data_IF_562588438668
#
_entry.id   IF_562588438668
#
_cell.length_a   1.000
_cell.length_b   1.000
_cell.length_c   1.000
_cell.angle_alpha   90.00
_cell.angle_beta   90.00
_cell.angle_gamma   90.00
#
_symmetry.space_group_name_H-M   'P 1'
#
loop_
_entity.id
_entity.type
_entity.pdbx_description
1 polymer ?
#
# COMPACT_ATOMS: atom_id res chain seq x y z
N UNK A 1 10.49 3.95 -6.83
CA UNK A 1 9.75 5.52 -6.79
C UNK A 1 11.19 6.65 -5.97
N UNK A 2 10.73 7.59 -6.22
CA UNK A 2 11.55 8.51 -6.08
C UNK A 2 11.46 8.89 -4.54
N UNK A 3 12.13 9.31 -3.54
CA UNK A 3 11.74 9.60 -2.63
C UNK A 3 12.19 10.88 -1.86
N UNK A 4 11.58 11.50 -1.69
CA UNK A 4 12.08 13.13 -0.80
C UNK A 4 13.79 12.90 0.38
N UNK A 5 12.87 12.07 0.82
CA UNK A 5 13.57 11.63 2.33
C UNK A 5 13.26 9.80 2.57
N UNK A 6 15.08 9.29 2.87
CA UNK A 6 15.24 7.75 3.38
C UNK A 6 14.24 7.42 3.98
N UNK A 7 13.63 6.00 3.88
CA UNK A 7 12.90 5.20 4.92
C UNK A 7 13.30 5.09 6.16
N UNK A 8 12.73 5.70 7.08
CA UNK A 8 13.51 6.03 8.56
C UNK A 8 12.73 5.51 9.25
N UNK A 9 13.49 5.04 10.37
CA UNK A 9 12.55 4.69 11.71
C UNK A 9 12.33 6.11 12.63
N UNK A 10 11.05 5.64 13.12
CA UNK A 10 10.75 7.02 13.86
C UNK A 10 10.03 6.16 15.44
N UNK A 11 10.40 6.84 16.22
CA UNK A 11 9.92 6.39 17.44
C UNK A 11 8.23 6.96 17.49
N UNK A 12 7.46 6.18 18.23
CA UNK A 12 5.69 6.23 18.41
C UNK A 12 5.63 7.61 18.76
N UNK A 13 6.17 7.96 19.64
CA UNK A 13 6.14 9.26 20.00
C UNK A 13 6.10 10.69 19.22
N UNK A 14 6.95 10.45 18.25
CA UNK A 14 7.06 11.67 16.82
C UNK A 14 6.25 11.39 15.77
N UNK A 15 5.06 10.39 15.79
CA UNK A 15 4.42 10.01 14.97
C UNK A 15 2.77 10.21 15.30
N UNK A 16 2.01 10.82 14.41
CA UNK A 16 0.18 10.77 15.29
C UNK A 16 -0.15 10.36 13.62
N UNK A 17 -1.65 9.90 13.27
CA UNK A 17 -2.16 9.99 12.56
C UNK A 17 -2.69 11.63 12.22
N UNK A 18 -3.03 11.74 10.90
CA UNK A 18 -3.32 12.77 10.01
C UNK A 18 -4.56 13.23 10.38
N UNK A 19 -5.16 14.29 10.09
CA UNK A 19 -6.69 14.89 10.50
C UNK A 19 -7.30 13.80 9.34
N UNK A 20 -8.36 13.55 9.71
CA UNK A 20 -9.21 13.56 8.67
C UNK A 20 -9.95 14.87 8.10
N UNK A 21 -10.46 14.38 6.73
CA UNK A 21 -10.90 15.85 5.62
C UNK A 21 -11.94 16.48 6.54
N UNK A 22 -13.19 15.92 7.41
CA UNK A 22 -13.89 16.25 7.99
C UNK A 22 -13.84 16.99 9.08
N UNK A 23 -12.26 17.26 9.07
CA UNK A 23 -11.93 18.06 10.30
C UNK A 23 -10.97 19.40 9.91
N UNK A 24 -11.26 19.08 9.16
CA UNK A 24 -10.53 20.67 7.75
C UNK A 24 -11.43 21.57 7.27
N UNK A 25 -11.66 22.16 8.73
CA UNK A 25 -12.74 23.23 8.59
C UNK A 25 -11.52 24.73 8.60
N UNK A 26 -12.34 25.74 7.83
CA UNK A 26 -11.14 26.67 7.62
C UNK A 26 -12.23 27.99 8.23
N UNK A 27 -12.89 27.85 8.96
CA UNK A 27 -13.58 29.08 9.68
C UNK A 27 -12.60 29.38 11.48
N UNK A 28 -11.29 30.39 11.40
CA UNK A 28 -10.56 30.81 12.38
C UNK A 28 -11.04 31.93 12.87
N UNK A 29 -10.44 32.55 14.66
CA UNK A 29 -10.59 33.63 14.83
C UNK A 29 -8.95 33.90 15.11
N UNK A 30 -9.62 35.47 15.18
CA UNK A 30 -7.78 35.81 15.83
C UNK A 30 -7.69 35.31 17.33
N UNK A 31 -6.58 35.39 16.88
CA UNK A 31 -5.37 34.96 18.09
C UNK A 31 -5.77 33.09 18.37
N UNK A 32 -6.17 32.79 17.19
CA UNK A 32 -6.17 31.14 17.23
C UNK A 32 -4.90 30.24 16.75
N UNK A 33 -4.58 29.16 17.37
CA UNK A 33 -3.26 28.35 17.15
C UNK A 33 -3.76 27.11 16.08
N UNK A 34 -3.42 27.02 14.76
CA UNK A 34 -3.77 26.80 13.55
C UNK A 34 -2.28 25.93 13.10
N UNK A 35 -2.41 24.91 12.13
CA UNK A 35 -1.56 24.11 11.23
C UNK A 35 -0.98 24.95 9.89
N UNK A 36 0.22 25.50 9.55
CA UNK A 36 0.26 26.18 8.31
C UNK A 36 1.00 24.81 7.51
N UNK A 37 0.39 24.64 6.00
CA UNK A 37 1.08 23.94 4.92
C UNK A 37 2.26 24.95 4.63
N UNK A 38 3.75 24.35 4.85
CA UNK A 38 4.81 25.07 4.21
C UNK A 38 5.84 24.09 3.73
N UNK A 39 6.43 24.51 2.75
CA UNK A 39 7.92 24.22 2.83
C UNK A 39 8.99 24.59 3.49
N UNK A 40 9.64 24.08 4.50
CA UNK A 40 10.69 24.37 5.35
C UNK A 40 12.50 23.69 5.09
N UNK A 41 13.12 24.21 4.67
CA UNK A 41 14.69 23.47 4.95
C UNK A 41 15.19 23.10 6.32
N UNK A 42 15.61 21.95 5.61
CA UNK A 42 16.34 21.19 4.93
C UNK A 42 15.18 20.60 3.69
N UNK A 43 14.02 20.64 4.26
CA UNK A 43 13.82 19.59 3.39
C UNK A 43 12.64 20.09 2.61
N UNK A 44 12.42 19.68 0.89
CA UNK A 44 11.98 19.88 -0.18
C UNK A 44 10.42 19.47 -0.11
N UNK A 45 9.99 18.84 0.78
CA UNK A 45 8.47 18.49 1.09
C UNK A 45 7.92 19.30 1.64
N UNK A 46 6.14 19.75 1.48
CA UNK A 46 5.46 20.54 2.51
C UNK A 46 5.26 19.54 3.73
N UNK A 47 5.10 20.24 4.65
CA UNK A 47 4.78 19.47 5.93
C UNK A 47 4.06 20.47 6.66
N UNK A 48 3.24 20.45 7.99
CA UNK A 48 2.36 21.11 8.85
C UNK A 48 2.91 21.56 9.82
N UNK A 49 2.83 22.63 10.18
CA UNK A 49 3.66 23.78 11.17
C UNK A 49 2.67 24.26 11.92
N UNK A 50 2.90 24.66 13.21
CA UNK A 50 1.88 25.22 14.13
C UNK A 50 2.16 26.88 13.75
N UNK A 51 1.60 27.29 13.87
CA UNK A 51 0.95 29.07 13.64
C UNK A 51 -0.10 28.95 14.32
N UNK A 52 -0.23 30.76 14.72
CA UNK A 52 -1.18 31.56 15.15
C UNK A 52 -2.19 32.32 14.39
N UNK A 53 -3.07 32.74 14.35
CA UNK A 53 -3.55 33.40 13.12
C UNK A 53 -3.98 35.03 13.63
N UNK A 54 -3.08 36.02 12.97
CA UNK A 54 -2.81 37.24 13.55
C UNK A 54 -4.07 38.03 12.77
N UNK A 55 -4.43 37.82 12.04
CA UNK A 55 -5.76 38.94 10.85
C UNK A 55 -6.14 38.06 9.79
N UNK A 56 -7.27 38.11 9.58
CA UNK A 56 -8.22 37.70 8.73
C UNK A 56 -8.74 38.63 7.92
N UNK A 57 -8.53 38.03 6.09
CA UNK A 57 -8.67 39.37 5.80
C UNK A 57 -9.72 38.47 4.44
N UNK A 58 -11.01 39.64 4.59
CA UNK A 58 -11.70 39.54 3.74
C UNK A 58 -13.57 38.74 4.63
N UNK A 59 -14.45 38.66 3.76
CA UNK A 59 -15.73 38.07 4.08
C UNK A 59 -16.58 37.31 2.93
N UNK A 60 -16.27 35.87 2.55
CA UNK A 60 -15.35 34.83 3.39
C UNK A 60 -14.30 35.65 3.30
N UNK A 61 -13.36 34.48 4.16
CA UNK A 61 -11.75 35.00 4.38
C UNK A 61 -10.84 34.16 3.00
N UNK A 62 -10.68 35.42 2.89
CA UNK A 62 -9.22 35.39 1.46
C UNK A 62 -7.84 35.16 1.68
N UNK A 63 -7.67 35.92 2.87
CA UNK A 63 -6.31 35.08 3.23
C UNK A 63 -6.07 35.35 4.43
N UNK A 64 -5.08 34.51 5.28
CA UNK A 64 -4.68 34.39 6.60
C UNK A 64 -3.15 35.48 7.14
N UNK A 65 -3.06 36.09 7.51
CA UNK A 65 -1.54 36.59 8.47
C UNK A 65 -1.55 35.50 9.14
N UNK A 66 -0.53 34.77 9.41
CA UNK A 66 0.07 33.82 10.52
C UNK A 66 1.21 34.12 11.00
N UNK A 67 1.40 33.75 12.11
CA UNK A 67 2.49 33.93 12.88
C UNK A 67 3.44 32.46 13.27
N UNK A 68 4.35 32.45 12.78
CA UNK A 68 4.75 30.89 13.22
C UNK A 68 4.99 30.53 14.74
N UNK A 69 4.96 29.03 15.20
CA UNK A 69 5.37 29.68 16.65
C UNK A 69 6.78 29.20 16.57
N UNK A 70 7.05 29.96 17.97
CA UNK A 70 8.70 30.11 17.76
C UNK A 70 9.10 30.59 16.89
N UNK A 71 8.77 31.67 16.89
CA UNK A 71 9.84 32.35 15.08
C UNK A 71 8.51 33.74 15.40
N UNK A 72 9.41 35.02 14.82
CA UNK A 72 9.16 36.66 14.71
C UNK A 72 8.32 36.42 13.15
N UNK A 73 8.94 35.55 12.60
CA UNK A 73 8.23 35.33 11.27
C UNK A 73 6.94 35.26 10.78
N UNK A 74 5.92 36.14 10.25
CA UNK A 74 4.67 35.92 9.63
C UNK A 74 4.43 36.33 8.24
N UNK A 75 3.54 34.99 7.44
CA UNK A 75 3.38 35.01 6.55
C UNK A 75 2.02 35.19 6.13
N UNK A 76 1.42 35.30 5.03
CA UNK A 76 0.58 35.91 4.01
C UNK A 76 0.02 34.29 3.08
N UNK A 77 -1.28 33.61 4.13
CA UNK A 77 -1.37 32.54 3.34
C UNK A 77 -2.56 32.87 2.80
N UNK A 78 -3.21 31.70 2.01
CA UNK A 78 -4.53 31.32 1.27
C UNK A 78 -5.35 30.09 2.23
N UNK A 79 -6.56 30.29 2.51
CA UNK A 79 -7.16 29.22 3.36
C UNK A 79 -6.43 27.18 2.92
N UNK A 80 -6.99 27.63 1.62
CA UNK A 80 -5.79 26.07 1.72
C UNK A 80 -4.85 26.02 1.94
N UNK A 81 -3.91 26.16 2.82
CA UNK A 81 -2.75 26.07 3.64
C UNK A 81 -3.18 25.88 4.99
N UNK A 82 -4.57 26.46 5.62
CA UNK A 82 -4.58 26.42 7.18
C UNK A 82 -5.79 25.06 7.60
N UNK A 83 -5.41 24.95 8.61
CA UNK A 83 -6.05 24.19 9.02
C UNK A 83 -6.01 23.37 10.26
N UNK A 84 -7.20 23.29 11.41
CA UNK A 84 -7.24 22.77 12.74
C UNK A 84 -5.61 22.74 13.05
N UNK A 85 -5.23 22.45 14.37
CA UNK A 85 -4.39 21.84 15.26
C UNK A 85 -4.36 20.63 15.38
N UNK A 86 -3.91 19.45 14.50
CA UNK A 86 -4.07 18.13 14.87
C UNK A 86 -4.34 17.70 15.95
N UNK A 87 -4.67 17.04 16.90
CA UNK A 87 -4.77 16.91 18.16
C UNK A 87 -4.87 15.41 18.63
N UNK A 88 -4.65 14.94 17.05
CA UNK A 88 -4.53 12.93 17.19
C UNK A 88 -3.40 12.64 18.35
N UNK A 89 -3.72 11.91 19.11
CA UNK A 89 -2.50 11.34 19.59
C UNK A 89 -1.73 10.61 18.79
N UNK A 90 -0.27 10.29 19.69
CA UNK A 90 0.58 9.25 18.90
C UNK A 90 0.35 8.56 19.02
N UNK A 91 0.79 7.64 17.58
CA UNK A 91 0.91 5.98 17.50
C UNK A 91 0.97 5.57 18.59
N UNK A 92 0.67 4.31 18.85
CA UNK A 92 0.73 3.33 19.57
C UNK A 92 0.56 1.54 19.19
N UNK A 93 1.27 0.74 19.92
CA UNK A 93 1.38 -0.20 19.45
C UNK A 93 0.31 -1.06 19.12
N UNK A 94 -0.66 -0.34 19.35
CA UNK A 94 -2.24 -1.19 18.92
C UNK A 94 -2.56 -0.59 17.47
N UNK A 95 -1.41 0.51 17.13
CA UNK A 95 -2.34 1.59 15.91
C UNK A 95 -2.24 0.63 14.73
N UNK A 96 -1.17 0.08 14.88
CA UNK A 96 -0.50 -1.17 13.14
C UNK A 96 -0.11 -2.32 13.70
N UNK A 97 -0.56 -3.45 13.09
CA UNK A 97 -0.57 -4.58 13.47
C UNK A 97 0.45 -5.03 12.43
N UNK A 98 1.91 -5.80 12.41
CA UNK A 98 2.43 -6.55 12.07
C UNK A 98 2.29 -8.02 11.67
N UNK A 99 2.17 -9.29 10.90
CA UNK A 99 2.05 -10.35 11.04
C UNK A 99 3.06 -10.89 9.83
N UNK A 100 4.20 -11.32 9.92
CA UNK A 100 5.10 -12.23 8.86
C UNK A 100 5.03 -14.34 8.83
N UNK A 101 4.80 -13.48 7.73
CA UNK A 101 4.50 -15.42 7.20
C UNK A 101 5.99 -15.52 6.06
N UNK A 102 6.31 -16.91 6.50
CA UNK A 102 7.46 -17.41 5.55
C UNK A 102 7.02 -17.93 4.58
N UNK A 103 7.50 -17.54 3.52
CA UNK A 103 8.01 -17.74 2.20
C UNK A 103 8.58 -19.05 1.92
N UNK A 104 8.19 -20.10 1.16
CA UNK A 104 8.99 -21.42 0.53
C UNK A 104 9.50 -20.81 -0.85
N UNK A 105 10.93 -21.76 -0.52
CA UNK A 105 12.07 -21.47 -1.16
C UNK A 105 11.73 -21.22 -2.76
N UNK A 106 10.93 -22.19 -3.22
CA UNK A 106 10.45 -21.91 -4.61
C UNK A 106 9.62 -21.15 -5.37
N UNK A 107 9.43 -20.60 -4.55
CA UNK A 107 8.67 -18.95 -4.84
C UNK A 107 8.87 -18.01 -4.38
N UNK A 108 10.11 -17.71 -4.55
CA UNK A 108 10.95 -16.30 -3.60
C UNK A 108 11.35 -15.43 -4.35
N UNK A 109 11.75 -16.14 -6.10
CA UNK A 109 12.07 -15.42 -6.78
C UNK A 109 11.10 -14.84 -7.43
N UNK A 110 9.65 -15.60 -7.71
CA UNK A 110 8.45 -14.52 -8.02
C UNK A 110 8.30 -13.83 -6.56
N UNK A 111 8.08 -13.66 -5.51
CA UNK A 111 7.84 -13.34 -4.77
C UNK A 111 8.07 -11.36 -4.73
N UNK A 112 9.61 -11.53 -5.48
CA UNK A 112 10.04 -10.55 -5.41
C UNK A 112 9.51 -9.32 -6.61
N UNK A 113 8.72 -9.94 -7.41
CA UNK A 113 7.68 -8.97 -8.52
C UNK A 113 7.06 -8.33 -7.80
N UNK A 114 7.61 -6.87 -8.14
CA UNK A 114 6.24 -5.68 -7.95
C UNK A 114 4.75 -6.21 -8.12
N UNK A 115 4.35 -5.70 -7.20
CA UNK A 115 2.51 -6.30 -7.36
C UNK A 115 2.02 -7.35 -7.23
N UNK A 116 2.76 -8.06 -7.34
CA UNK A 116 2.20 -9.97 -7.35
C UNK A 116 1.58 -9.75 -6.37
N UNK A 117 1.93 -9.16 -4.47
CA UNK A 117 0.97 -9.32 -3.74
C UNK A 117 -0.32 -8.82 -3.90
N UNK A 118 -0.90 -8.08 -4.56
CA UNK A 118 -2.13 -6.94 -4.60
C UNK A 118 -3.23 -7.94 -4.48
N UNK A 119 -3.40 -8.78 -5.07
CA UNK A 119 -4.57 -9.74 -4.99
C UNK A 119 -4.89 -10.37 -3.39
N UNK A 120 -3.61 -10.34 -3.06
CA UNK A 120 -3.48 -11.47 -1.51
C UNK A 120 -3.91 -10.49 -0.79
N UNK A 121 -3.68 -9.00 -0.37
CA UNK A 121 -3.14 -7.61 0.20
C UNK A 121 -4.87 -7.50 0.08
N UNK A 122 -5.77 -7.59 -1.14
CA UNK A 122 -7.38 -7.50 -0.76
C UNK A 122 -7.84 -8.39 -0.07
N UNK A 123 -7.39 -9.48 -0.27
CA UNK A 123 -8.27 -11.35 -0.40
C UNK A 123 -8.69 -11.13 1.24
N UNK A 124 -7.08 -10.59 2.25
CA UNK A 124 -6.71 -10.65 3.39
C UNK A 124 -7.45 -9.49 3.76
N UNK A 125 -7.64 -8.58 3.29
CA UNK A 125 -8.03 -7.39 4.16
C UNK A 125 -6.78 -6.38 4.73
N UNK A 126 -5.63 -6.76 4.23
CA UNK A 126 -4.56 -5.91 4.45
C UNK A 126 -4.04 -4.35 3.87
N UNK A 127 -3.21 -3.68 4.90
CA UNK A 127 -3.08 -2.34 4.18
C UNK A 127 -1.85 -2.35 3.28
N UNK A 128 -0.97 -2.97 3.49
CA UNK A 128 0.72 -3.01 2.59
C UNK A 128 0.93 -4.54 2.64
N UNK A 129 1.46 -5.49 1.95
CA UNK A 129 1.61 -6.78 1.83
C UNK A 129 3.36 -6.55 0.91
N UNK A 130 4.42 -7.06 2.08
CA UNK A 130 5.75 -7.03 1.20
C UNK A 130 6.47 -8.23 1.57
N UNK A 131 7.55 -8.13 0.18
CA UNK A 131 8.34 -9.76 0.85
C UNK A 131 9.91 -8.74 0.90
N UNK A 132 10.07 -9.84 2.23
CA UNK A 132 11.44 -9.01 2.59
C UNK A 132 12.66 -10.76 2.51
N UNK A 133 13.40 -10.23 1.01
CA UNK A 133 14.35 -11.23 0.78
C UNK A 133 15.34 -11.42 1.69
N UNK A 134 15.66 -10.62 2.67
CA UNK A 134 16.87 -10.97 3.78
C UNK A 134 16.28 -11.91 4.58
N UNK A 135 14.82 -11.81 5.29
CA UNK A 135 14.20 -12.74 6.15
C UNK A 135 13.46 -13.95 5.61
N UNK A 136 13.27 -13.82 4.34
CA UNK A 136 13.03 -14.78 3.35
C UNK A 136 10.95 -14.64 4.26
N UNK A 137 10.34 -13.70 4.37
CA UNK A 137 8.97 -13.47 5.13
C UNK A 137 8.36 -12.32 4.41
N UNK A 138 6.62 -12.61 4.18
CA UNK A 138 5.98 -12.17 3.85
C UNK A 138 4.91 -11.04 4.71
N UNK A 139 5.87 -9.74 4.86
CA UNK A 139 5.25 -8.67 5.85
C UNK A 139 4.13 -8.31 5.70
N UNK A 140 2.49 -8.75 6.51
CA UNK A 140 1.51 -8.12 6.45
C UNK A 140 1.18 -6.87 6.96
N UNK A 141 0.72 -6.01 6.90
CA UNK A 141 0.23 -5.25 7.43
C UNK A 141 -0.50 -4.10 7.46
N UNK A 142 -1.46 -3.78 8.49
CA UNK A 142 -3.08 -4.04 9.09
C UNK A 142 -2.89 -2.42 10.04
N UNK A 143 -4.04 -1.76 9.66
CA UNK A 143 -4.76 -1.13 11.05
C UNK A 143 -5.50 -1.47 11.69
N UNK A 144 -6.17 -2.91 11.11
CA UNK A 144 -7.42 -3.38 11.99
C UNK A 144 -6.39 -4.99 12.24
N UNK A 145 -6.72 -5.64 13.44
CA UNK A 145 -5.98 -7.19 13.73
C UNK A 145 -6.46 -7.99 12.96
N UNK A 146 -6.07 -9.17 12.28
CA UNK A 146 -6.16 -9.65 10.90
C UNK A 146 -6.19 -11.07 11.72
N UNK A 147 -7.04 -12.13 11.63
CA UNK A 147 -7.06 -13.23 12.06
C UNK A 147 -6.31 -14.11 11.46
N UNK A 148 -5.12 -14.70 12.17
CA UNK A 148 -4.01 -15.74 11.40
C UNK A 148 -4.52 -16.62 10.90
N UNK A 149 -5.30 -17.24 11.14
CA UNK A 149 -5.78 -18.96 10.78
C UNK A 149 -6.34 -18.24 8.91
N UNK A 150 -7.30 -17.28 9.00
CA UNK A 150 -7.66 -16.67 8.10
C UNK A 150 -6.69 -16.24 6.80
N UNK A 151 -5.60 -15.23 7.14
CA UNK A 151 -4.49 -14.92 6.85
C UNK A 151 -3.34 -15.52 6.08
N UNK A 152 -2.77 -16.97 6.70
CA UNK A 152 -2.24 -17.89 6.78
C UNK A 152 -2.63 -19.04 5.15
N UNK A 153 -4.01 -19.54 5.74
CA UNK A 153 -4.74 -20.01 4.45
C UNK A 153 -4.79 -19.34 3.49
N UNK A 154 -5.10 -17.75 3.40
CA UNK A 154 -4.71 -17.42 2.09
C UNK A 154 -3.59 -17.02 1.11
N UNK A 155 -2.66 -17.01 1.95
CA UNK A 155 -1.21 -16.84 2.06
C UNK A 155 -1.07 -18.40 1.02
N UNK A 156 -1.48 -19.52 1.59
CA UNK A 156 -0.96 -20.93 1.07
C UNK A 156 -1.41 -20.78 -0.19
N UNK A 157 -2.57 -20.52 -0.47
CA UNK A 157 -3.67 -20.42 -1.35
C UNK A 157 -2.85 -19.71 -2.63
N UNK A 158 -2.52 -18.35 -2.36
CA UNK A 158 -1.42 -17.31 -3.13
C UNK A 158 -0.01 -18.04 -3.67
N UNK A 159 0.82 -18.55 -2.66
CA UNK A 159 2.24 -19.63 -2.90
C UNK A 159 1.74 -20.40 -3.74
N UNK A 160 0.89 -21.59 -3.84
CA UNK A 160 0.18 -22.66 -4.65
C UNK A 160 -0.18 -21.95 -6.32
N UNK A 161 -0.55 -20.81 -6.40
CA UNK A 161 -0.70 -20.16 -7.59
C UNK A 161 0.79 -20.10 -8.26
N UNK A 162 1.26 -18.63 -7.43
CA UNK A 162 2.71 -18.87 -8.01
C UNK A 162 3.72 -19.89 -8.34
N UNK A 163 3.14 -20.92 -7.63
CA UNK A 163 4.22 -22.10 -8.00
C UNK A 163 3.59 -22.95 -9.35
N UNK A 164 2.52 -22.64 -9.52
CA UNK A 164 1.65 -22.87 -11.15
C UNK A 164 2.31 -22.12 -11.88
N UNK A 165 2.13 -20.85 -11.82
CA UNK A 165 2.69 -19.97 -12.67
C UNK A 165 3.98 -20.05 -13.26
N UNK A 166 4.83 -20.60 -12.34
CA UNK A 166 6.57 -20.76 -12.20
C UNK A 166 6.58 -22.24 -13.17
N UNK A 167 5.97 -23.15 -12.82
CA UNK A 167 6.12 -24.51 -13.63
C UNK A 167 5.43 -24.00 -15.23
N UNK A 168 4.40 -23.57 -15.50
CA UNK A 168 3.78 -22.79 -16.86
C UNK A 168 4.74 -22.18 -17.53
N UNK A 169 5.69 -21.35 -17.18
CA UNK A 169 6.43 -20.47 -17.55
C UNK A 169 7.78 -21.31 -18.05
N UNK A 170 8.36 -22.28 -17.09
CA UNK A 170 9.13 -22.86 -17.42
C UNK A 170 8.94 -23.79 -18.67
N UNK A 171 8.29 -24.58 -18.57
CA UNK A 171 7.60 -25.45 -19.82
C UNK A 171 7.39 -24.12 -21.30
N UNK A 172 7.14 -23.20 -20.88
CA UNK A 172 7.20 -21.96 -22.19
C UNK A 172 8.83 -22.08 -22.24
N UNK A 173 9.12 -21.60 -21.82
CA UNK A 173 10.62 -21.67 -21.91
C UNK A 173 11.52 -22.34 -22.72
N UNK A 174 11.45 -23.61 -22.00
CA UNK A 174 11.85 -24.84 -22.41
C UNK A 174 11.06 -25.35 -23.77
N UNK A 175 10.09 -25.06 -24.17
CA UNK A 175 9.16 -25.16 -25.63
C UNK A 175 9.73 -24.92 -26.47
N UNK A 176 10.42 -23.13 -26.33
CA UNK A 176 10.58 -21.75 -26.95
C UNK A 176 12.00 -22.27 -27.35
N UNK A 177 12.88 -22.56 -26.30
CA UNK A 177 14.10 -23.46 -26.52
C UNK A 177 14.31 -24.16 -27.37
N UNK A 178 13.65 -25.27 -27.30
CA UNK A 178 13.57 -26.56 -28.40
C UNK A 178 13.24 -25.79 -29.66
N UNK A 179 12.29 -25.20 -29.87
CA UNK A 179 11.83 -24.39 -31.26
C UNK A 179 12.98 -23.64 -31.59
N UNK A 180 14.23 -23.12 -30.87
CA UNK A 180 15.18 -22.15 -31.76
C UNK A 180 16.50 -22.67 -31.91
N UNK A 181 16.73 -23.96 -31.56
CA UNK A 181 17.80 -24.69 -31.67
C UNK A 181 18.02 -24.42 -33.35
N UNK A 182 18.99 -23.77 -34.01
CA UNK A 182 19.23 -24.01 -36.06
C UNK A 182 19.89 -25.32 -35.64
N UNK A 183 19.21 -26.38 -36.59
CA UNK A 183 19.48 -27.43 -37.27
C UNK A 183 20.85 -27.26 -37.71
N UNK A 184 21.81 -27.23 -37.65
CA UNK A 184 22.98 -27.74 -38.03
C UNK A 184 23.09 -29.15 -38.50
N UNK A 185 23.71 -29.01 -39.76
CA UNK A 185 24.26 -30.13 -40.59
C UNK A 185 23.63 -31.45 -40.86
N UNK A 186 23.08 -31.65 -42.31
CA UNK A 186 22.78 -32.06 -42.88
C UNK A 186 22.18 -33.84 -43.23
N UNK A 187 21.44 -34.60 -43.31
CA UNK A 187 21.37 -35.39 -44.27
C UNK A 187 19.47 -35.33 -44.31
N UNK A 188 19.55 -35.18 -45.65
CA UNK A 188 17.89 -35.98 -46.43
C UNK A 188 17.08 -36.99 -45.56
N UNK A 189 16.07 -36.47 -45.66
CA UNK A 189 14.72 -37.23 -45.69
C UNK A 189 13.34 -36.76 -45.99
N UNK A 190 12.86 -36.81 -46.92
CA UNK A 190 11.47 -37.00 -47.54
C UNK A 190 10.29 -36.03 -47.04
N UNK A 191 9.24 -35.31 -47.61
CA UNK A 191 8.26 -34.87 -46.83
C UNK A 191 6.50 -35.71 -47.30
N UNK A 192 6.59 -36.11 -45.92
CA UNK A 192 5.29 -36.78 -46.30
C UNK A 192 4.63 -36.87 -44.02
N UNK A 193 3.55 -36.25 -44.33
CA UNK A 193 2.23 -36.45 -44.88
C UNK A 193 1.01 -35.60 -43.93
N UNK A 194 0.56 -34.66 -44.11
CA UNK A 194 -0.24 -34.15 -43.27
C UNK A 194 -1.58 -34.96 -43.98
N UNK A 195 -2.48 -36.17 -43.47
CA UNK A 195 -3.94 -36.10 -43.82
C UNK A 195 -4.11 -37.12 -42.42
N UNK A 196 -5.42 -35.89 -42.30
CA UNK A 196 -6.39 -36.61 -41.81
C UNK A 196 -6.64 -37.62 -40.83
N UNK A 197 -7.11 -36.83 -39.55
CA UNK A 197 -8.59 -37.84 -38.79
C UNK A 197 -9.22 -37.15 -38.25
N UNK A 198 -10.36 -36.14 -38.26
CA UNK A 198 -11.45 -35.91 -37.72
C UNK A 198 -11.49 -36.89 -37.60
N UNK A 199 -12.90 -36.86 -36.11
CA UNK A 199 -13.24 -37.93 -35.33
C UNK A 199 -13.93 -36.81 -34.15
N UNK A 200 -15.33 -37.07 -34.83
CA UNK A 200 -16.03 -36.52 -33.80
C UNK A 200 -16.42 -37.04 -32.93
N UNK A 201 -16.46 -36.37 -31.25
CA UNK A 201 -16.74 -36.96 -30.24
C UNK A 201 -17.62 -35.71 -29.39
N UNK A 202 -19.19 -36.13 -29.47
CA UNK A 202 -20.44 -35.51 -28.86
C UNK A 202 -19.94 -34.67 -28.04
N UNK A 203 -20.90 -33.73 -28.18
CA UNK A 203 -21.41 -32.51 -27.07
C UNK A 203 -22.51 -33.31 -26.53
N UNK A 204 -22.59 -32.92 -25.13
CA UNK A 204 -23.42 -32.92 -23.90
C UNK A 204 -23.79 -31.75 -23.98
N UNK A 205 -24.82 -31.22 -24.36
CA UNK A 205 -26.08 -30.53 -23.66
C UNK A 205 -25.79 -30.36 -22.46
N UNK A 206 -26.01 -29.19 -21.73
CA UNK A 206 -26.11 -29.56 -20.06
C UNK A 206 -27.61 -29.54 -19.48
N UNK A 207 -28.03 -30.10 -18.95
CA UNK A 207 -29.43 -30.63 -18.88
C UNK A 207 -29.60 -29.28 -17.41
N UNK A 208 -30.39 -28.72 -17.43
CA UNK A 208 -31.30 -28.04 -16.26
C UNK A 208 -31.96 -29.33 -15.35
N UNK A 209 -30.97 -28.89 -13.69
CA UNK A 209 -31.33 -29.74 -12.39
C UNK A 209 -31.73 -28.22 -11.64
N UNK A 210 -33.30 -28.64 -11.05
CA UNK A 210 -33.52 -27.42 -10.28
C UNK A 210 -33.43 -27.80 -8.81
N UNK A 211 -33.55 -26.85 -8.36
CA UNK A 211 -33.45 -26.79 -6.47
C UNK A 211 -32.98 -27.64 -5.98
N UNK A 212 -32.13 -26.52 -4.75
CA UNK A 212 -32.57 -26.18 -3.19
C UNK A 212 -31.57 -25.71 -2.79
N UNK A 213 -32.08 -24.79 -1.60
CA UNK A 213 -31.70 -24.24 -0.30
C UNK A 213 -30.50 -24.37 -0.25
N UNK A 214 -29.40 -23.56 -0.55
CA UNK A 214 -28.28 -22.37 0.37
C UNK A 214 -28.46 -21.46 1.89
N UNK A 215 -28.37 -22.14 3.19
CA UNK A 215 -28.21 -20.69 4.03
C UNK A 215 -27.54 -19.78 3.70
N UNK A 216 -28.01 -18.69 3.23
CA UNK A 216 -27.33 -17.35 3.09
C UNK A 216 -26.50 -17.20 4.56
N UNK A 217 -25.32 -17.73 4.37
CA UNK A 217 -24.52 -16.82 5.53
C UNK A 217 -24.57 -15.35 5.02
N UNK A 218 -24.59 -14.53 5.92
CA UNK A 218 -24.11 -13.33 6.02
C UNK A 218 -22.71 -13.31 6.66
N UNK A 219 -22.52 -13.17 5.37
CA UNK A 219 -20.96 -12.63 5.25
C UNK A 219 -20.55 -11.08 5.50
N UNK A 220 -20.38 -10.22 6.75
CA UNK A 220 -19.96 -8.98 6.51
C UNK A 220 -19.40 -8.59 4.98
N UNK A 221 -19.80 -7.33 4.42
CA UNK A 221 -19.32 -6.90 3.24
C UNK A 221 -18.07 -6.69 3.92
N UNK A 222 -16.39 -6.57 3.10
CA UNK A 222 -15.13 -5.89 3.55
C UNK A 222 -15.66 -4.60 3.00
N UNK A 223 -16.51 -3.97 3.48
CA UNK A 223 -16.49 -2.04 3.77
C UNK A 223 -15.16 -1.42 3.64
N UNK A 224 -13.95 -1.51 3.20
CA UNK A 224 -13.37 -0.27 2.75
C UNK A 224 -12.23 -0.91 1.59
N UNK A 225 -12.03 -0.42 0.98
CA UNK A 225 -11.08 -0.44 -0.18
C UNK A 225 -9.83 -0.67 0.64
N UNK A 226 -9.14 -1.37 0.75
CA UNK A 226 -7.63 -1.31 1.69
C UNK A 226 -6.72 -0.29 1.45
N UNK A 227 -6.80 1.12 1.00
CA UNK A 227 -5.81 1.81 -0.04
C UNK A 227 -4.70 2.41 1.21
N UNK A 228 -3.29 2.51 0.66
CA UNK A 228 -2.43 3.15 1.46
C UNK A 228 -2.54 4.56 2.28
N UNK A 229 -3.77 4.24 1.65
CA UNK A 229 -4.15 5.92 3.15
C UNK A 229 -4.35 5.60 4.60
N UNK A 230 -4.91 4.02 4.74
CA UNK A 230 -4.85 3.48 6.08
C UNK A 230 -3.36 3.47 6.65
N UNK A 231 -2.56 3.50 6.26
CA UNK A 231 -0.89 3.44 6.57
C UNK A 231 -0.32 5.22 6.53
N UNK A 232 -1.07 6.29 6.34
CA UNK A 232 -1.04 7.62 6.30
C UNK A 232 -0.56 7.93 7.70
N UNK A 233 1.00 8.55 7.79
CA UNK A 233 1.06 9.05 9.12
C UNK A 233 1.87 10.61 8.89
N UNK A 234 1.47 10.91 10.00
CA UNK A 234 2.39 12.28 10.10
C UNK A 234 3.51 12.36 10.59
N UNK A 235 5.08 13.00 10.49
CA UNK A 235 6.08 12.23 11.58
C UNK A 235 6.78 13.76 11.83
N UNK A 236 7.03 13.98 13.41
CA UNK A 236 7.76 15.16 13.52
C UNK A 236 9.12 14.91 13.45
N UNK A 237 9.69 16.28 12.69
CA UNK A 237 11.13 15.87 12.19
C UNK A 237 11.49 17.40 13.57
N UNK A 238 13.03 17.55 13.15
CA UNK A 238 13.63 17.75 14.64
C UNK A 238 13.67 19.63 13.96
N UNK A 239 13.33 19.72 12.82
CA UNK A 239 12.84 21.35 11.87
C UNK A 239 11.14 21.67 12.85
N UNK A 240 10.64 20.83 13.57
CA UNK A 240 9.09 21.40 13.69
C UNK A 240 8.45 21.52 13.43
N UNK A 241 8.64 20.71 12.10
CA UNK A 241 7.47 20.18 10.92
C UNK A 241 7.44 18.77 11.00
N UNK A 242 5.66 18.41 10.81
CA UNK A 242 4.99 17.07 10.83
C UNK A 242 5.08 16.99 9.32
N UNK A 243 6.02 15.95 9.19
CA UNK A 243 5.44 15.34 7.19
C UNK A 243 5.02 14.29 7.46
N UNK A 244 3.78 14.09 6.05
CA UNK A 244 3.28 13.33 5.63
C UNK A 244 4.07 11.96 4.95
N UNK A 245 4.23 10.94 5.72
CA UNK A 245 4.62 9.54 5.33
C UNK A 245 4.21 8.63 5.43
N UNK A 246 4.38 7.48 4.95
CA UNK A 246 3.49 6.23 5.05
C UNK A 246 4.55 4.80 5.65
N UNK A 247 3.42 4.38 6.42
CA UNK A 247 4.62 3.32 7.31
C UNK A 247 4.25 1.92 6.61
N UNK A 248 5.84 1.54 6.58
CA UNK A 248 6.04 0.42 5.91
C UNK A 248 6.71 -0.70 6.40
N UNK A 249 6.90 -0.42 7.69
CA UNK A 249 7.11 -1.43 8.86
C UNK A 249 6.73 -1.10 10.32
N UNK A 250 6.31 -2.28 11.07
CA UNK A 250 6.44 -1.80 12.82
C UNK A 250 6.70 -2.65 13.05
N UNK A 251 7.48 -2.11 14.48
CA UNK A 251 8.17 -2.48 15.84
C UNK A 251 7.70 -2.49 16.98
N UNK A 252 7.79 -2.52 17.73
CA UNK A 252 7.61 -2.29 19.48
C UNK A 252 7.07 -1.00 19.22
N UNK A 253 7.97 0.05 19.56
CA UNK A 253 8.04 1.48 20.02
C UNK A 253 8.56 2.34 18.61
N UNK A 254 8.25 1.98 17.55
CA UNK A 254 9.09 1.96 16.33
C UNK A 254 8.18 2.11 14.97
N UNK A 255 8.54 2.71 14.26
CA UNK A 255 7.51 2.22 12.98
C UNK A 255 8.83 2.78 12.03
N UNK A 256 8.22 1.62 10.77
CA UNK A 256 9.47 2.27 9.27
C UNK A 256 8.62 3.07 8.61
N UNK A 257 8.60 4.27 7.85
CA UNK A 257 8.32 5.34 7.50
C UNK A 257 8.94 5.67 6.43
N UNK A 258 8.38 5.33 5.16
CA UNK A 258 8.76 6.04 3.35
C UNK A 258 7.84 7.22 3.22
N UNK A 259 9.28 8.03 2.63
CA UNK A 259 8.43 9.67 2.16
C UNK A 259 8.74 9.49 0.44
N UNK A 260 7.74 8.89 0.02
CA UNK A 260 7.41 9.47 -1.58
C UNK A 260 7.33 10.56 -2.39
N UNK A 261 7.42 10.63 -2.92
CA UNK A 261 7.62 12.20 -4.01
C UNK A 261 5.88 12.16 -4.79
#
# INVERSE_FOLDING_TARGET
MKHWYPETRFNCDNVRLPLLDEQCCTEFSDNQEIEVKAVREPHPSFGWIKAVVKMINGNPPSHFVVQYLNSSVTEIVSPDRVRYVNNNSHINGDTFYKFDIDVPEDVREFAKIDGIHKDLQKAIGASLVLYNPDQSVLSVISRSLLPSKRTLMLADVHFRNLKQKVMLLKKTEDLARCTAKPTTNGTLRTPYQCSDMATAINRPQPRHVTTSHQQHCFMPTPTSCTTMEDLKVEVLFENGVYYEGFVTGVMENEVLVSFPN
#
